data_IF_055786935502
#
_entry.id   IF_055786935502
#
_cell.length_a   1.000
_cell.length_b   1.000
_cell.length_c   1.000
_cell.angle_alpha   90.00
_cell.angle_beta   90.00
_cell.angle_gamma   90.00
#
_symmetry.space_group_name_H-M   'P 1'
#
loop_
_entity.id
_entity.type
_entity.pdbx_description
1 polymer ?
#
# COMPACT_ATOMS: atom_id res chain seq x y z
N UNK A 1 -39.63 -75.36 46.97
CA UNK A 1 -41.34 -74.97 46.33
C UNK A 1 -40.98 -73.92 45.46
N UNK A 2 -41.68 -73.69 44.62
CA UNK A 2 -42.59 -74.60 43.78
C UNK A 2 -43.09 -73.44 42.69
N UNK A 3 -42.40 -73.78 41.41
CA UNK A 3 -43.12 -73.52 39.91
C UNK A 3 -44.72 -72.27 39.50
N UNK A 4 -43.88 -72.13 38.20
CA UNK A 4 -44.70 -72.01 37.29
C UNK A 4 -45.34 -70.45 36.77
N UNK A 5 -44.82 -69.85 35.86
CA UNK A 5 -45.43 -69.39 34.31
C UNK A 5 -46.54 -68.75 34.36
N UNK A 6 -46.85 -67.60 33.84
CA UNK A 6 -47.46 -67.50 32.14
C UNK A 6 -47.15 -66.10 31.95
N UNK A 7 -46.30 -65.55 30.83
CA UNK A 7 -46.64 -64.82 29.79
C UNK A 7 -47.88 -64.02 29.38
N UNK A 8 -47.57 -63.13 29.13
CA UNK A 8 -48.10 -62.15 27.90
C UNK A 8 -47.00 -60.82 27.86
N UNK A 9 -46.27 -60.67 26.39
CA UNK A 9 -46.73 -59.55 25.21
C UNK A 9 -46.95 -58.72 25.57
N UNK A 10 -46.31 -57.36 25.25
CA UNK A 10 -45.42 -56.99 23.85
C UNK A 10 -45.22 -55.69 23.57
N UNK A 11 -44.05 -55.14 23.65
CA UNK A 11 -43.88 -53.81 22.66
C UNK A 11 -42.22 -53.47 23.12
N UNK A 12 -41.48 -53.89 22.32
CA UNK A 12 -40.63 -53.35 21.70
C UNK A 12 -39.86 -51.68 20.79
N UNK A 13 -39.49 -51.03 21.45
CA UNK A 13 -39.15 -50.24 20.70
C UNK A 13 -38.05 -50.53 20.70
N UNK A 14 -37.25 -50.50 19.40
CA UNK A 14 -35.64 -50.84 19.32
C UNK A 14 -35.12 -49.67 18.81
N UNK A 15 -34.23 -49.06 19.75
CA UNK A 15 -33.09 -47.88 19.71
C UNK A 15 -32.66 -48.12 18.35
N UNK A 16 -33.12 -48.13 17.52
CA UNK A 16 -31.49 -47.83 15.91
C UNK A 16 -32.09 -46.93 15.18
N UNK A 17 -32.44 -45.96 15.61
CA UNK A 17 -33.01 -44.81 14.34
C UNK A 17 -32.45 -43.90 14.99
N UNK A 18 -30.90 -43.36 14.60
CA UNK A 18 -30.36 -42.03 14.93
C UNK A 18 -28.83 -42.46 14.61
N UNK A 19 -28.24 -43.35 13.44
CA UNK A 19 -26.81 -43.17 12.43
C UNK A 19 -26.88 -43.30 11.37
N UNK A 20 -27.48 -43.25 10.74
CA UNK A 20 -27.81 -42.73 9.16
C UNK A 20 -28.07 -40.77 8.72
N UNK A 21 -28.71 -40.30 9.81
CA UNK A 21 -28.98 -38.87 9.31
C UNK A 21 -27.84 -37.72 9.44
N UNK A 22 -26.68 -38.22 10.45
CA UNK A 22 -25.11 -37.51 10.64
C UNK A 22 -24.63 -38.09 9.06
N UNK A 23 -24.63 -39.32 8.93
CA UNK A 23 -23.73 -39.35 7.67
C UNK A 23 -23.84 -38.35 6.50
N UNK A 24 -25.28 -38.84 6.36
CA UNK A 24 -25.58 -37.98 4.51
C UNK A 24 -25.82 -36.38 5.09
N UNK A 25 -25.59 -35.99 6.06
CA UNK A 25 -25.37 -34.44 6.37
C UNK A 25 -23.55 -34.20 6.07
N UNK A 26 -22.72 -35.46 6.67
CA UNK A 26 -21.31 -35.28 6.51
C UNK A 26 -20.77 -34.89 4.89
N UNK A 27 -21.62 -36.03 3.96
CA UNK A 27 -21.77 -36.65 2.73
C UNK A 27 -22.43 -35.30 1.71
N UNK A 28 -22.89 -34.24 2.29
CA UNK A 28 -23.57 -33.45 1.09
C UNK A 28 -23.12 -32.07 1.67
N UNK A 29 -21.84 -32.16 2.17
CA UNK A 29 -21.04 -30.15 2.05
C UNK A 29 -20.65 -31.15 0.37
N UNK A 30 -21.49 -30.31 -0.49
CA UNK A 30 -21.40 -30.47 -1.88
C UNK A 30 -19.41 -30.20 -1.92
N UNK A 31 -18.73 -30.62 -2.43
CA UNK A 31 -17.29 -30.31 -2.77
C UNK A 31 -17.72 -28.88 -4.05
N UNK A 32 -17.96 -27.63 -3.19
CA UNK A 32 -17.90 -26.55 -4.10
C UNK A 32 -15.97 -26.40 -4.26
N UNK A 33 -16.37 -26.89 -5.34
CA UNK A 33 -14.55 -26.30 -5.99
C UNK A 33 -14.69 -25.29 -6.30
N UNK A 34 -14.12 -24.43 -5.66
CA UNK A 34 -13.98 -22.81 -5.49
C UNK A 34 -12.31 -22.92 -6.56
N UNK A 35 -12.20 -21.81 -7.13
CA UNK A 35 -11.29 -21.50 -8.42
C UNK A 35 -10.29 -20.77 -7.29
N UNK A 36 -9.34 -20.46 -8.15
CA UNK A 36 -8.54 -19.65 -7.45
C UNK A 36 -9.16 -18.08 -7.18
N UNK A 37 -9.63 -17.86 -8.10
CA UNK A 37 -10.61 -16.68 -8.19
C UNK A 37 -11.75 -16.20 -7.31
N UNK A 38 -12.50 -17.27 -7.44
CA UNK A 38 -13.67 -17.76 -5.90
C UNK A 38 -12.85 -17.46 -4.65
N UNK A 39 -11.66 -17.56 -4.66
CA UNK A 39 -11.34 -17.80 -3.15
C UNK A 39 -10.89 -15.86 -3.27
N UNK A 40 -10.06 -15.52 -3.62
CA UNK A 40 -9.38 -13.83 -4.25
C UNK A 40 -10.99 -13.21 -3.55
N UNK A 41 -12.13 -13.52 -4.00
CA UNK A 41 -13.21 -12.53 -3.98
C UNK A 41 -13.80 -12.77 -2.61
N UNK A 42 -12.86 -13.69 -1.99
CA UNK A 42 -13.35 -13.98 -0.48
C UNK A 42 -11.81 -13.39 0.59
N UNK A 43 -10.97 -13.34 0.01
CA UNK A 43 -9.96 -12.52 0.01
C UNK A 43 -9.91 -11.27 0.33
N UNK A 44 -10.65 -10.28 -0.17
CA UNK A 44 -11.14 -8.94 -0.60
C UNK A 44 -12.14 -9.10 0.17
N UNK A 45 -13.43 -9.48 0.65
CA UNK A 45 -14.37 -9.57 1.75
C UNK A 45 -13.56 -9.41 2.87
N UNK A 46 -12.86 -10.02 3.42
CA UNK A 46 -12.04 -10.12 4.37
C UNK A 46 -11.21 -8.78 4.88
N UNK A 47 -10.46 -8.46 3.92
CA UNK A 47 -9.80 -7.43 3.95
C UNK A 47 -10.52 -6.15 4.02
N UNK A 48 -11.35 -6.26 3.34
CA UNK A 48 -12.47 -4.78 3.71
C UNK A 48 -13.14 -5.17 4.75
N UNK A 49 -13.52 -5.75 5.28
CA UNK A 49 -13.42 -6.35 7.21
C UNK A 49 -12.61 -6.53 8.33
N UNK A 50 -11.37 -5.93 7.60
CA UNK A 50 -10.34 -6.34 8.30
C UNK A 50 -10.07 -7.19 9.23
N UNK A 51 -10.55 -8.39 9.03
CA UNK A 51 -10.48 -9.95 8.89
C UNK A 51 -9.25 -10.41 8.52
N UNK A 52 -8.13 -9.77 9.15
CA UNK A 52 -6.84 -10.52 7.88
C UNK A 52 -6.66 -11.77 8.27
N UNK A 53 -6.79 -12.59 9.42
CA UNK A 53 -6.44 -13.82 9.48
C UNK A 53 -7.39 -14.76 9.06
N UNK A 54 -8.39 -14.38 8.55
CA UNK A 54 -9.48 -14.91 7.87
C UNK A 54 -8.81 -14.81 6.36
N UNK A 55 -8.92 -13.57 5.61
CA UNK A 55 -7.83 -13.37 4.69
C UNK A 55 -6.78 -14.31 4.24
N UNK A 56 -5.81 -14.31 5.37
CA UNK A 56 -4.45 -15.06 5.06
C UNK A 56 -5.07 -16.36 4.62
N UNK A 57 -5.81 -17.11 5.21
CA UNK A 57 -6.47 -18.68 5.04
C UNK A 57 -6.90 -18.57 3.35
N UNK A 58 -7.62 -17.81 3.34
CA UNK A 58 -8.40 -17.66 1.64
C UNK A 58 -7.03 -17.66 0.96
N UNK A 59 -6.13 -16.46 1.19
CA UNK A 59 -4.98 -16.37 0.13
C UNK A 59 -4.35 -17.29 -0.62
N UNK A 60 -3.71 -18.07 1.03
CA UNK A 60 -2.68 -19.18 1.38
C UNK A 60 -3.52 -20.42 0.34
N UNK A 61 -4.77 -20.62 0.62
CA UNK A 61 -5.01 -21.49 -0.54
C UNK A 61 -5.81 -21.12 -1.90
N UNK A 62 -5.56 -20.02 -2.30
CA UNK A 62 -5.59 -19.53 -3.43
C UNK A 62 -4.00 -19.46 -4.16
N UNK A 63 -3.17 -19.25 -3.49
CA UNK A 63 -1.79 -19.09 -3.62
C UNK A 63 -1.22 -20.70 -4.13
N UNK A 64 -1.55 -21.77 -3.13
CA UNK A 64 -1.89 -23.09 -3.61
C UNK A 64 -2.33 -23.73 -4.40
N UNK A 65 -2.98 -22.71 -5.31
CA UNK A 65 -3.83 -23.75 -6.51
C UNK A 65 -3.37 -22.46 -7.43
N UNK A 66 -2.96 -21.43 -7.47
CA UNK A 66 -2.02 -20.96 -8.63
C UNK A 66 -0.97 -20.03 -7.70
N UNK A 67 -0.19 -20.88 -7.31
CA UNK A 67 1.21 -20.27 -6.96
C UNK A 67 2.19 -18.78 -7.63
N UNK A 68 1.75 -18.43 -9.13
CA UNK A 68 2.64 -17.63 -9.96
C UNK A 68 0.97 -16.73 -10.45
N UNK A 69 0.00 -16.42 -9.58
CA UNK A 69 -1.25 -15.72 -9.46
C UNK A 69 -0.52 -13.90 -9.21
N UNK A 70 -0.51 -13.31 -10.11
CA UNK A 70 -0.13 -11.70 -9.27
C UNK A 70 -1.23 -11.55 -8.22
N UNK A 71 -2.45 -11.40 -8.65
CA UNK A 71 -3.34 -10.61 -7.57
C UNK A 71 -3.32 -11.52 -6.29
N UNK A 72 -3.18 -12.53 -6.55
CA UNK A 72 -3.12 -13.42 -5.27
C UNK A 72 -1.86 -13.30 -4.34
N UNK A 73 -0.21 -13.03 -4.76
CA UNK A 73 1.01 -12.64 -4.39
C UNK A 73 0.66 -11.08 -3.99
N UNK A 74 -0.12 -10.09 -4.46
CA UNK A 74 -0.45 -9.10 -4.06
C UNK A 74 -1.18 -8.59 -2.80
N UNK A 75 -2.52 -9.60 -3.01
CA UNK A 75 -3.38 -9.29 -1.95
C UNK A 75 -2.40 -10.15 -0.97
N UNK A 76 -1.51 -11.53 -0.93
CA UNK A 76 -1.00 -11.59 0.16
C UNK A 76 0.00 -10.69 1.19
N UNK A 77 0.70 -9.84 -0.06
CA UNK A 77 1.65 -9.33 0.63
C UNK A 77 0.61 -8.09 1.30
N UNK A 78 -0.09 -7.33 1.14
CA UNK A 78 -1.13 -6.72 1.96
C UNK A 78 -1.31 -7.16 3.12
N UNK A 79 -2.05 -8.13 3.12
CA UNK A 79 -2.66 -9.21 4.20
C UNK A 79 -1.03 -9.41 5.11
N UNK A 80 0.39 -9.77 4.84
CA UNK A 80 1.18 -9.98 5.87
C UNK A 80 1.76 -8.44 6.41
N UNK A 81 1.52 -7.55 5.36
CA UNK A 81 1.87 -6.48 6.26
C UNK A 81 0.63 -6.00 6.94
N UNK A 82 -0.41 -6.25 7.34
CA UNK A 82 -1.25 -5.59 7.90
C UNK A 82 -0.95 -6.44 9.18
N UNK A 83 -0.90 -7.95 9.10
CA UNK A 83 -0.28 -8.62 10.90
C UNK A 83 0.95 -8.74 10.66
N UNK A 84 1.97 -7.77 10.15
CA UNK A 84 3.20 -7.59 10.88
C UNK A 84 3.83 -8.80 10.13
N UNK A 85 3.77 -9.33 9.39
CA UNK A 85 4.68 -10.42 8.59
C UNK A 85 5.53 -10.04 7.81
N UNK A 86 6.58 -9.44 8.11
CA UNK A 86 7.11 -8.75 7.10
C UNK A 86 7.93 -9.05 6.01
N UNK A 87 8.83 -10.37 6.54
CA UNK A 87 9.32 -11.23 5.90
C UNK A 87 8.57 -11.98 4.86
N UNK A 88 7.52 -12.46 4.68
CA UNK A 88 6.59 -12.92 4.21
C UNK A 88 5.70 -12.15 3.34
N UNK A 89 5.73 -11.16 3.69
CA UNK A 89 5.55 -9.80 2.67
C UNK A 89 6.67 -9.78 1.42
N UNK A 90 7.64 -9.10 1.95
CA UNK A 90 8.96 -9.36 0.86
C UNK A 90 8.86 -10.42 0.42
N UNK A 91 9.20 -11.63 0.57
CA UNK A 91 8.88 -12.99 -0.11
C UNK A 91 7.34 -13.44 -1.45
N UNK A 92 6.48 -12.42 -0.98
CA UNK A 92 5.19 -12.68 -2.02
C UNK A 92 5.87 -11.40 -3.24
N UNK A 93 6.33 -10.16 -2.68
CA UNK A 93 6.63 -8.91 -3.64
C UNK A 93 7.75 -9.36 -4.51
N UNK A 94 8.57 -10.34 -4.32
CA UNK A 94 9.94 -10.59 -5.08
C UNK A 94 9.75 -11.60 -6.18
N UNK A 95 8.57 -12.33 -5.30
CA UNK A 95 8.24 -13.25 -6.32
C UNK A 95 7.01 -12.77 -7.34
N UNK A 96 6.03 -11.54 -7.15
CA UNK A 96 5.49 -10.65 -8.31
C UNK A 96 6.41 -10.48 -9.62
N UNK A 97 7.83 -9.46 -8.90
CA UNK A 97 8.60 -9.30 -9.83
C UNK A 97 9.09 -10.06 -10.53
N UNK A 98 9.46 -11.33 -10.11
CA UNK A 98 10.20 -11.80 -11.27
C UNK A 98 9.00 -12.92 -12.16
N UNK A 99 7.84 -12.57 -12.02
CA UNK A 99 6.86 -13.46 -12.66
C UNK A 99 6.47 -11.48 -13.79
N UNK A 100 6.23 -10.51 -12.96
CA UNK A 100 5.94 -9.32 -13.96
C UNK A 100 6.88 -8.23 -13.40
N UNK A 101 8.60 -8.01 -14.34
CA UNK A 101 9.40 -7.23 -13.86
C UNK A 101 9.13 -5.81 -14.40
N UNK A 102 8.36 -5.82 -15.42
CA UNK A 102 8.21 -4.41 -16.16
C UNK A 102 7.09 -3.38 -16.32
N UNK A 103 5.93 -4.07 -15.44
CA UNK A 103 4.22 -3.63 -15.21
C UNK A 103 4.33 -3.51 -13.61
N UNK A 104 3.30 -2.52 -13.49
CA UNK A 104 2.62 -2.57 -11.86
C UNK A 104 3.40 -2.51 -10.86
N UNK A 105 3.95 -0.84 -10.45
CA UNK A 105 5.18 0.31 -10.09
C UNK A 105 4.88 -0.63 -8.48
N UNK A 106 3.43 -0.40 -8.08
CA UNK A 106 3.11 -1.20 -6.97
C UNK A 106 3.92 -1.45 -5.91
N UNK A 107 4.29 -2.96 -6.53
CA UNK A 107 5.28 -3.83 -5.95
C UNK A 107 6.86 -3.54 -5.32
N UNK A 108 7.00 -3.02 -6.13
CA UNK A 108 8.58 -2.24 -6.01
C UNK A 108 8.52 -1.12 -5.52
N UNK A 109 7.22 -0.13 -5.07
CA UNK A 109 7.02 0.91 -4.22
C UNK A 109 7.07 0.51 -2.43
N UNK A 110 5.90 -0.46 -2.65
CA UNK A 110 5.71 -1.04 -1.37
C UNK A 110 7.37 -2.14 -0.88
N UNK A 111 8.19 -2.62 -1.82
CA UNK A 111 9.50 -3.47 -1.19
C UNK A 111 10.85 -1.97 -1.11
N UNK A 112 10.24 -1.38 -2.09
CA UNK A 112 11.29 -0.36 -1.50
C UNK A 112 11.16 -0.02 0.37
N UNK A 113 10.03 0.56 0.82
CA UNK A 113 9.68 1.23 1.82
C UNK A 113 10.06 0.26 2.85
N UNK A 114 10.05 -1.26 2.81
CA UNK A 114 10.47 -2.50 3.68
C UNK A 114 11.69 -2.63 3.33
N UNK A 115 12.73 -2.49 2.37
CA UNK A 115 14.20 -2.74 2.29
C UNK A 115 14.80 -1.52 3.15
N UNK A 116 16.32 -1.22 2.94
CA UNK A 116 17.14 -0.64 3.49
C UNK A 116 18.19 -0.76 2.61
N UNK A 117 18.67 0.83 2.38
CA UNK A 117 19.99 0.83 1.82
C UNK A 117 19.98 0.61 0.12
N UNK A 118 20.61 0.21 -0.65
CA UNK A 118 20.72 0.09 -2.06
C UNK A 118 19.96 -0.11 -3.02
N UNK A 119 18.86 -1.65 -1.81
CA UNK A 119 18.37 -2.36 -2.60
C UNK A 119 17.17 -1.79 -2.76
N UNK A 120 16.30 -0.83 -1.24
CA UNK A 120 15.72 -0.19 -1.19
C UNK A 120 15.49 0.98 -2.76
N UNK A 121 16.98 2.33 -2.54
CA UNK A 121 16.81 2.69 -3.93
C UNK A 121 16.81 2.31 -5.61
N UNK A 122 17.34 1.06 -5.76
CA UNK A 122 17.07 0.07 -6.88
C UNK A 122 15.00 -0.27 -6.84
N UNK A 123 14.89 -0.53 -6.10
CA UNK A 123 13.28 -0.68 -6.13
C UNK A 123 12.57 0.35 -6.12
N UNK A 124 13.05 1.38 -5.69
CA UNK A 124 11.86 2.95 -5.81
C UNK A 124 12.43 3.51 -7.02
N UNK A 125 13.31 3.30 -7.86
CA UNK A 125 14.04 3.57 -9.19
C UNK A 125 13.60 3.48 -10.01
N UNK A 126 13.07 1.48 -10.12
CA UNK A 126 12.47 0.96 -10.78
C UNK A 126 10.62 1.06 -10.98
N UNK A 127 10.26 1.62 -9.88
CA UNK A 127 8.95 1.57 -9.51
C UNK A 127 8.42 3.09 -10.00
N UNK A 128 9.73 4.06 -10.12
CA UNK A 128 9.40 5.48 -10.45
C UNK A 128 9.42 5.45 -12.09
N UNK A 129 9.99 4.53 -12.68
CA UNK A 129 10.47 4.56 -14.28
C UNK A 129 9.02 3.45 -14.67
N UNK A 130 8.45 2.35 -13.65
CA UNK A 130 7.02 1.81 -14.80
C UNK A 130 5.98 2.87 -14.25
N UNK A 131 5.81 3.65 -13.41
CA UNK A 131 5.34 4.86 -12.96
C UNK A 131 5.26 5.56 -14.14
N UNK A 132 6.38 6.65 -14.99
CA UNK A 132 6.32 7.12 -15.45
C UNK A 132 5.68 6.26 -17.04
N UNK A 133 6.42 5.32 -17.40
CA UNK A 133 6.15 4.80 -18.92
C UNK A 133 4.51 4.52 -18.90
N UNK A 134 3.93 4.04 -17.65
CA UNK A 134 2.55 3.75 -17.44
C UNK A 134 1.55 5.02 -18.07
N UNK A 135 1.92 5.89 -17.78
CA UNK A 135 1.78 7.44 -17.37
C UNK A 135 1.70 7.53 -18.61
N UNK A 136 2.88 7.86 -19.31
CA UNK A 136 2.94 8.42 -20.92
C UNK A 136 2.28 7.48 -22.21
N UNK A 137 2.19 5.95 -21.75
CA UNK A 137 1.73 5.14 -22.23
C UNK A 137 0.19 5.90 -22.19
N UNK A 138 -0.44 5.51 -21.26
CA UNK A 138 -2.09 5.73 -21.05
C UNK A 138 -2.13 7.48 -22.13
N UNK A 139 -1.96 8.70 -21.57
CA UNK A 139 -1.62 9.63 -22.40
C UNK A 139 -1.51 9.85 -23.70
N UNK A 140 -0.85 8.48 -24.59
CA UNK A 140 -0.43 8.36 -25.90
C UNK A 140 -1.83 7.59 -26.15
N UNK A 141 -2.65 6.59 -25.73
CA UNK A 141 -3.99 6.06 -25.63
C UNK A 141 -4.96 6.73 -25.69
N UNK A 142 -4.66 7.80 -24.62
CA UNK A 142 -6.29 8.99 -24.77
C UNK A 142 -6.29 9.59 -26.07
N UNK A 143 -5.21 9.75 -26.37
CA UNK A 143 -5.22 10.57 -27.74
C UNK A 143 -5.44 10.21 -28.80
N UNK A 144 -5.50 8.98 -28.98
CA UNK A 144 -5.62 8.20 -29.93
C UNK A 144 -6.77 7.22 -30.09
N UNK A 145 -7.36 6.96 -28.83
CA UNK A 145 -9.13 6.11 -29.08
C UNK A 145 -9.77 7.38 -28.17
N UNK A 146 -10.54 8.21 -29.44
CA UNK A 146 -11.56 9.19 -28.99
C UNK A 146 -12.98 7.72 -29.47
N UNK A 147 -12.74 6.53 -29.15
CA UNK A 147 -13.85 5.69 -29.09
C UNK A 147 -13.64 4.17 -28.76
N UNK A 148 -13.83 4.20 -27.09
CA UNK A 148 -13.80 2.77 -26.54
C UNK A 148 -13.44 2.40 -25.09
N UNK A 149 -13.60 2.86 -24.12
CA UNK A 149 -13.61 2.65 -22.73
C UNK A 149 -13.83 1.60 -22.12
N UNK A 150 -12.66 0.44 -22.11
CA UNK A 150 -12.91 -0.70 -21.04
C UNK A 150 -12.70 -0.73 -19.47
N UNK A 151 -13.52 -0.10 -18.85
CA UNK A 151 -13.10 0.37 -17.12
C UNK A 151 -12.83 -0.78 -17.12
N UNK A 152 -11.68 -0.59 -16.28
CA UNK A 152 -10.38 -1.30 -15.69
C UNK A 152 -10.20 -0.23 -14.23
N UNK A 153 -10.79 -0.60 -13.38
CA UNK A 153 -10.95 0.15 -12.37
C UNK A 153 -9.17 0.44 -11.52
N UNK A 154 -8.24 1.15 -12.66
CA UNK A 154 -6.94 1.21 -12.19
C UNK A 154 -6.79 2.67 -11.60
N UNK A 155 -6.61 3.28 -10.94
CA UNK A 155 -6.72 4.47 -10.31
C UNK A 155 -5.58 5.43 -11.55
N UNK A 156 -5.76 6.12 -12.03
CA UNK A 156 -4.70 6.92 -12.87
C UNK A 156 -3.57 7.23 -12.28
N UNK A 157 -2.31 7.10 -12.51
CA UNK A 157 -1.09 7.62 -12.08
C UNK A 157 -1.20 9.13 -11.58
N UNK A 158 -1.16 9.66 -11.00
CA UNK A 158 -1.10 11.47 -10.92
C UNK A 158 0.43 11.43 -10.71
N UNK A 159 0.56 12.87 -11.28
CA UNK A 159 2.17 13.44 -11.41
C UNK A 159 2.56 13.72 -9.03
N UNK A 160 1.01 13.78 -8.86
CA UNK A 160 1.40 13.36 -7.43
C UNK A 160 2.24 12.45 -6.53
N UNK A 161 1.82 11.29 -7.39
CA UNK A 161 1.74 9.76 -6.71
C UNK A 161 3.64 9.76 -7.33
N UNK A 162 4.06 10.46 -8.41
CA UNK A 162 5.49 10.28 -9.18
C UNK A 162 6.52 11.03 -8.13
N UNK A 163 5.70 11.90 -8.05
CA UNK A 163 6.42 13.40 -6.83
C UNK A 163 6.62 12.56 -5.09
N UNK A 164 5.66 12.31 -4.88
CA UNK A 164 5.73 11.16 -3.59
C UNK A 164 7.02 10.22 -3.87
N UNK A 165 6.98 9.56 -5.04
CA UNK A 165 8.03 8.24 -4.51
C UNK A 165 9.76 8.77 -5.04
N UNK A 166 9.30 10.29 -5.26
CA UNK A 166 10.70 10.87 -5.82
C UNK A 166 11.16 11.29 -4.30
N UNK A 167 10.02 11.52 -3.37
CA UNK A 167 10.21 12.38 -1.91
C UNK A 167 11.06 11.03 -1.08
N UNK A 168 10.20 9.78 -1.42
CA UNK A 168 10.49 8.68 -0.91
C UNK A 168 11.96 8.09 -0.95
N UNK A 169 12.08 8.40 -2.39
CA UNK A 169 13.70 8.06 -2.87
C UNK A 169 14.68 8.85 -2.03
N UNK A 170 14.33 10.41 -2.34
CA UNK A 170 15.27 11.74 -1.25
C UNK A 170 15.70 11.31 0.11
N UNK A 171 14.51 10.82 0.62
CA UNK A 171 14.58 10.70 2.16
C UNK A 171 15.48 9.31 2.47
N UNK A 172 15.53 8.57 1.88
CA UNK A 172 16.34 7.27 1.74
C UNK A 172 18.10 7.68 1.91
N UNK A 173 17.99 9.05 1.35
CA UNK A 173 19.26 9.40 1.02
C UNK A 173 19.45 10.41 2.37
N UNK A 174 18.90 10.88 2.94
CA UNK A 174 18.95 11.58 4.34
C UNK A 174 19.05 10.17 5.58
N UNK A 175 18.76 9.29 5.28
CA UNK A 175 18.65 8.55 6.37
C UNK A 175 19.30 6.86 6.25
N UNK A 176 18.89 5.96 5.46
CA UNK A 176 20.06 5.08 5.26
C UNK A 176 20.88 4.74 4.45
N UNK A 177 20.93 5.82 3.41
CA UNK A 177 22.10 5.81 2.35
C UNK A 177 22.75 7.59 2.69
N UNK A 178 22.70 7.97 3.56
CA UNK A 178 23.60 9.01 4.30
C UNK A 178 25.08 9.09 4.02
N UNK A 179 25.39 7.63 4.14
CA UNK A 179 26.80 7.63 4.21
C UNK A 179 28.05 7.56 2.85
N UNK A 180 26.80 7.09 1.71
CA UNK A 180 27.23 7.19 0.37
C UNK A 180 28.07 8.09 -0.06
N UNK A 181 29.31 7.95 -1.07
CA UNK A 181 30.09 9.03 -1.47
C UNK A 181 29.31 10.02 -2.36
N UNK A 182 27.87 10.26 -3.02
CA UNK A 182 27.19 10.81 -3.70
C UNK A 182 26.21 11.07 -3.48
N UNK A 183 25.41 10.93 -1.80
CA UNK A 183 24.44 11.01 -1.22
C UNK A 183 23.54 12.23 -1.16
N UNK A 184 24.51 13.21 -0.69
CA UNK A 184 23.94 14.54 -0.78
C UNK A 184 23.57 15.62 -2.07
N UNK A 185 24.27 14.59 -2.93
CA UNK A 185 23.63 14.93 -5.06
C UNK A 185 22.78 14.39 -4.87
N UNK A 186 22.43 12.89 -4.76
CA UNK A 186 21.36 12.50 -4.81
C UNK A 186 20.24 13.08 -4.58
N UNK A 187 20.51 12.90 -2.93
CA UNK A 187 19.06 13.48 -2.18
C UNK A 187 18.38 14.93 -2.95
N UNK A 188 19.36 16.07 -3.25
CA UNK A 188 19.18 17.19 -3.50
C UNK A 188 18.38 16.81 -5.30
N UNK A 189 18.70 15.95 -5.91
CA UNK A 189 18.58 16.03 -7.22
C UNK A 189 16.91 15.34 -7.28
N UNK A 190 16.71 14.05 -6.22
CA UNK A 190 15.59 13.54 -5.84
C UNK A 190 14.47 14.56 -5.21
N UNK A 191 14.73 15.82 -4.48
CA UNK A 191 13.81 16.65 -3.95
C UNK A 191 13.59 17.65 -5.42
N UNK A 192 14.38 18.09 -6.19
CA UNK A 192 14.27 18.94 -7.24
C UNK A 192 13.48 18.21 -8.16
N UNK A 193 13.53 16.77 -8.38
CA UNK A 193 12.45 16.46 -9.34
C UNK A 193 10.98 16.11 -8.73
N UNK A 194 11.20 15.73 -7.31
CA UNK A 194 9.92 15.69 -6.70
C UNK A 194 9.17 16.86 -6.74
N UNK A 195 9.81 17.95 -7.02
CA UNK A 195 8.78 19.63 -7.12
C UNK A 195 8.88 19.93 -8.32
N UNK A 196 9.14 19.44 -9.49
CA UNK A 196 9.61 19.13 -10.80
C UNK A 196 8.61 18.48 -11.34
N UNK A 197 8.08 17.66 -10.50
CA UNK A 197 7.06 16.85 -10.92
C UNK A 197 5.89 17.31 -10.53
N UNK A 198 5.68 18.06 -9.64
CA UNK A 198 4.42 18.03 -8.85
C UNK A 198 4.69 19.59 -7.74
N UNK A 199 5.21 20.93 -8.28
CA UNK A 199 5.04 22.05 -7.71
C UNK A 199 3.92 22.16 -7.20
N UNK A 200 2.88 22.13 -6.74
CA UNK A 200 1.88 21.62 -5.51
C UNK A 200 2.24 20.98 -4.25
N UNK A 201 3.35 19.92 -4.18
CA UNK A 201 3.42 19.42 -3.63
C UNK A 201 4.18 19.77 -2.26
N UNK A 202 2.94 19.72 -1.19
CA UNK A 202 3.94 20.31 0.17
C UNK A 202 4.54 19.15 0.78
N UNK A 203 4.41 18.06 0.69
CA UNK A 203 5.38 16.65 0.94
C UNK A 203 7.38 17.02 0.69
N UNK A 204 7.13 17.35 -0.87
CA UNK A 204 8.36 17.49 -1.85
C UNK A 204 9.49 18.76 -1.19
N UNK A 205 8.72 20.08 -0.74
CA UNK A 205 9.07 20.81 0.05
C UNK A 205 9.68 20.76 1.21
N UNK A 206 8.83 19.54 1.89
CA UNK A 206 9.42 19.19 3.49
C UNK A 206 10.59 18.22 3.24
N UNK A 207 10.59 17.64 2.42
CA UNK A 207 11.84 16.75 2.19
C UNK A 207 12.91 17.66 1.64
N UNK A 208 12.61 18.67 0.50
CA UNK A 208 14.19 19.79 0.37
C UNK A 208 14.16 20.51 1.96
N UNK A 209 13.80 20.68 2.64
CA UNK A 209 14.16 22.13 3.96
C UNK A 209 14.44 20.74 4.66
N UNK A 210 14.41 19.56 4.69
CA UNK A 210 15.10 18.67 5.67
C UNK A 210 16.57 18.05 4.77
N UNK A 211 16.46 18.41 4.02
CA UNK A 211 18.06 18.01 3.01
C UNK A 211 18.52 19.50 3.34
N UNK A 212 18.32 20.77 3.24
CA UNK A 212 18.74 22.04 3.57
C UNK A 212 18.85 21.82 5.03
N UNK A 213 18.50 21.46 6.25
CA UNK A 213 19.01 21.62 7.13
C UNK A 213 19.78 20.67 7.78
N UNK A 214 19.84 19.73 7.11
CA UNK A 214 21.47 18.61 6.45
C UNK A 214 22.78 19.29 6.54
N UNK A 215 22.32 20.07 5.15
CA UNK A 215 23.74 20.71 5.09
C UNK A 215 23.74 22.26 5.72
N UNK A 216 23.08 22.49 6.86
CA UNK A 216 22.91 23.77 7.76
C UNK A 216 22.55 24.94 7.17
N UNK A 217 22.05 25.16 5.75
CA UNK A 217 21.38 26.14 5.23
C UNK A 217 19.75 26.63 6.03
N UNK A 218 19.65 26.89 7.26
CA UNK A 218 18.99 26.80 8.00
C UNK A 218 18.19 28.24 7.65
N UNK A 219 18.62 28.76 6.99
CA UNK A 219 17.34 30.42 6.58
C UNK A 219 16.83 29.54 5.34
N UNK A 220 17.50 28.91 3.67
CA UNK A 220 16.97 28.57 3.10
C UNK A 220 15.93 27.43 3.21
N UNK A 221 16.29 26.43 4.07
CA UNK A 221 15.32 25.79 4.35
C UNK A 221 14.16 26.05 4.80
N UNK A 222 14.30 27.07 5.72
CA UNK A 222 13.40 27.60 6.66
C UNK A 222 11.77 28.54 5.50
N UNK A 223 12.65 29.36 4.12
CA UNK A 223 11.95 29.61 3.27
C UNK A 223 11.20 28.47 2.17
N UNK A 224 11.82 27.44 2.53
CA UNK A 224 11.30 26.29 1.52
C UNK A 224 10.24 26.16 2.47
N UNK A 225 10.62 25.37 3.98
CA UNK A 225 9.36 25.08 4.37
C UNK A 225 8.57 25.83 4.67
N UNK A 226 8.43 27.29 4.54
CA UNK A 226 7.07 28.08 4.92
C UNK A 226 6.23 27.98 3.04
N UNK A 227 7.20 27.41 2.27
CA UNK A 227 6.85 27.32 0.72
C UNK A 227 5.74 26.17 1.10
N UNK A 228 6.11 25.33 1.63
CA UNK A 228 5.40 23.64 1.61
C UNK A 228 4.40 23.92 2.65
N UNK A 229 4.64 24.65 3.17
CA UNK A 229 3.52 24.84 4.82
C UNK A 229 2.63 25.69 4.44
N UNK A 230 2.43 27.06 3.35
CA UNK A 230 1.98 27.43 2.55
C UNK A 230 0.91 26.79 1.66
N UNK A 231 0.90 25.42 0.61
CA UNK A 231 0.56 24.57 0.22
C UNK A 231 0.02 23.97 0.80
N UNK A 232 0.40 23.58 2.25
CA UNK A 232 -0.67 22.64 2.88
C UNK A 232 -2.15 23.64 3.75
N UNK A 233 -1.56 24.85 3.92
CA UNK A 233 -2.69 25.97 4.57
C UNK A 233 -3.65 26.19 3.28
N UNK A 234 -3.00 25.79 2.37
CA UNK A 234 -3.74 26.38 1.16
C UNK A 234 -5.37 25.60 1.13
N UNK A 235 -5.33 24.83 2.24
CA UNK A 235 -6.62 24.15 2.25
C UNK A 235 -7.49 24.69 3.73
N UNK A 236 -7.24 25.86 4.03
CA UNK A 236 -8.31 26.80 5.14
C UNK A 236 -7.91 27.15 6.34
N UNK A 237 -6.65 28.06 6.15
CA UNK A 237 -6.18 28.78 8.06
C UNK A 237 -6.45 30.14 7.63
N UNK A 238 -7.11 31.05 8.44
CA UNK A 238 -7.06 32.41 8.51
C UNK A 238 -6.33 33.02 9.41
N UNK A 239 -5.28 31.79 10.23
CA UNK A 239 -4.31 32.76 11.01
C UNK A 239 -3.38 33.06 10.54
N UNK A 240 -3.10 32.58 9.74
CA UNK A 240 -1.56 32.71 8.69
C UNK A 240 -1.17 34.12 8.18
N UNK A 241 -2.28 34.92 7.89
CA UNK A 241 -2.44 35.97 7.21
C UNK A 241 -1.88 37.19 7.91
N UNK A 242 -1.38 36.86 8.84
CA UNK A 242 -1.22 37.84 9.69
C UNK A 242 0.25 38.39 10.53
N UNK A 243 1.01 37.89 9.48
CA UNK A 243 2.38 37.96 10.08
C UNK A 243 3.70 38.44 9.45
N UNK A 244 3.00 39.16 8.07
CA UNK A 244 3.86 40.00 7.35
C UNK A 244 3.94 41.61 6.92
N UNK A 245 2.97 42.27 7.75
CA UNK A 245 2.53 43.63 7.53
C UNK A 245 2.87 44.18 9.08
N UNK A 246 3.89 44.29 9.64
CA UNK A 246 4.11 44.54 11.25
C UNK A 246 5.78 45.28 11.77
N UNK A 247 6.56 45.23 11.01
CA UNK A 247 8.25 45.63 11.44
C UNK A 247 8.42 46.66 10.54
N UNK A 248 8.30 47.71 9.96
CA UNK A 248 8.79 49.04 9.64
C UNK A 248 8.41 49.92 10.32
N UNK A 249 9.57 50.72 10.79
CA UNK A 249 9.56 51.85 11.52
C UNK A 249 8.56 53.12 12.49
N UNK A 250 9.36 53.42 13.75
CA UNK A 250 9.07 54.79 13.94
C UNK A 250 9.84 54.96 15.57
N UNK A 251 11.03 55.23 15.54
CA UNK A 251 11.79 56.35 15.73
C UNK A 251 10.79 56.99 16.82
N UNK A 252 12.07 56.99 18.25
CA UNK A 252 12.06 58.12 19.39
C UNK A 252 11.89 59.40 19.27
N UNK A 253 10.88 60.29 19.60
CA UNK A 253 11.30 61.94 19.87
C UNK A 253 10.61 61.82 21.32
N UNK A 254 11.69 62.63 21.74
CA UNK A 254 11.91 62.93 23.29
C UNK A 254 10.78 64.60 22.82
N UNK A 255 10.12 64.67 24.05
CA UNK A 255 9.87 65.89 25.00
C UNK A 255 8.69 65.97 25.47
N UNK A 256 8.97 66.17 26.79
CA UNK A 256 8.27 66.86 28.05
C UNK A 256 8.38 66.84 29.47
#
# INVERSE_FOLDING_TARGET
MGKRKKKTNKSGVSSKENKNESKDKEESLHEQKFTADDLLKKVEEYMESFNFDVAERFCTRALEMSPDNLQALNMAASIYLEIGKIDEAVSCLRHAIEIEPCKGFSKYMTLGELLEGEEAVECLKKGIEIMITEKETNEKENVSDSAGAVNTEHEEITDRDISNAFCSLAEIYLTDCCFVEDAENSCKLYCEKAIEKDADNPDAYQVMANFLLSEQKNEEAKEILLKGLNLWHGCDDPHIKGTEEGEEEEQGHGAF
#
